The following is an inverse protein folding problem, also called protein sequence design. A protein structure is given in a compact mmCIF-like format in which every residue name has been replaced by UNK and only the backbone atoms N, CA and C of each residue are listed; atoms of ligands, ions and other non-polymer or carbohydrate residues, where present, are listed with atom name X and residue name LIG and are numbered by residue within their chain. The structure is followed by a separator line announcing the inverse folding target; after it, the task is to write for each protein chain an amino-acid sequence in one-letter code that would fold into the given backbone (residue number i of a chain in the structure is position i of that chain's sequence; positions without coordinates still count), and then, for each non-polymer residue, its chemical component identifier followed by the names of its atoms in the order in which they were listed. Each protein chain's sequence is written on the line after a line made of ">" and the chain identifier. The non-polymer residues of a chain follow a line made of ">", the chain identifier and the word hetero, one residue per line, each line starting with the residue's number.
data_IF_263107358839
#
_entry.id   IF_263107358839
#
_cell.length_a   1.000
_cell.length_b   1.000
_cell.length_c   1.000
_cell.angle_alpha   90.00
_cell.angle_beta   90.00
_cell.angle_gamma   90.00
#
_symmetry.space_group_name_H-M   'P 1'
#
loop_
_entity.id
_entity.type
_entity.pdbx_description
1 polymer ?
#
# COMPACT_ATOMS: atom_id res chain seq x y z
N UNK A 1 26.60 1.29 -5.98
CA UNK A 1 25.80 0.49 -5.30
C UNK A 1 25.31 -0.79 -5.49
N UNK A 2 25.87 -1.69 -5.41
CA UNK A 2 25.15 -2.68 -5.72
C UNK A 2 24.53 -4.11 -4.68
N UNK A 3 24.66 -3.34 -3.62
CA UNK A 3 24.49 -4.33 -2.22
C UNK A 3 23.15 -3.63 -1.51
N UNK A 4 22.17 -4.32 -0.99
CA UNK A 4 20.88 -4.01 -0.06
C UNK A 4 21.45 -3.13 1.39
N UNK A 5 20.74 -1.76 1.86
CA UNK A 5 21.68 -1.26 2.40
C UNK A 5 21.01 -2.26 4.16
N UNK A 6 20.13 -3.13 3.83
CA UNK A 6 19.66 -3.52 4.84
C UNK A 6 20.33 -5.29 5.16
N UNK A 7 20.23 -5.74 4.29
CA UNK A 7 21.08 -7.00 4.41
C UNK A 7 22.24 -7.26 3.86
N UNK A 8 23.19 -6.44 2.96
CA UNK A 8 24.40 -6.63 2.45
C UNK A 8 24.31 -7.39 1.67
N UNK A 9 22.78 -8.30 0.86
CA UNK A 9 22.68 -9.07 -0.42
C UNK A 9 23.13 -8.33 -1.71
N UNK A 10 22.93 -8.49 -3.05
CA UNK A 10 23.35 -7.94 -4.08
C UNK A 10 21.89 -7.75 -4.42
N UNK A 11 22.00 -6.06 -5.09
CA UNK A 11 20.40 -5.62 -5.62
C UNK A 11 19.99 -6.14 -6.83
N UNK A 12 18.93 -6.68 -7.38
CA UNK A 12 18.62 -6.98 -8.50
C UNK A 12 17.86 -6.03 -9.21
N UNK A 13 18.34 -5.47 -9.92
CA UNK A 13 17.35 -4.21 -10.75
C UNK A 13 16.24 -5.04 -11.80
N UNK A 14 14.93 -4.17 -11.37
CA UNK A 14 14.07 -4.47 -12.62
C UNK A 14 13.70 -3.75 -13.59
N UNK A 15 13.32 -3.75 -14.66
CA UNK A 15 13.49 -2.46 -15.49
C UNK A 15 13.14 -2.65 -17.27
N UNK A 16 12.96 -1.36 -18.15
CA UNK A 16 12.31 -0.21 -18.11
C UNK A 16 10.75 -0.84 -17.28
N UNK A 17 10.09 0.47 -16.50
CA UNK A 17 8.64 0.43 -15.67
C UNK A 17 8.36 1.65 -15.78
N UNK A 18 7.28 1.98 -16.03
CA UNK A 18 6.19 3.39 -15.59
C UNK A 18 6.51 3.61 -13.77
N UNK A 19 7.09 4.41 -13.69
CA UNK A 19 7.37 5.16 -12.52
C UNK A 19 6.31 6.27 -12.53
N UNK A 20 5.36 6.82 -13.06
CA UNK A 20 4.70 7.65 -13.23
C UNK A 20 3.28 7.48 -12.09
N UNK A 21 2.17 8.06 -11.99
CA UNK A 21 0.91 8.38 -11.03
C UNK A 21 0.25 7.03 -12.01
N UNK A 22 -0.18 5.59 -11.31
CA UNK A 22 -0.98 4.75 -11.94
C UNK A 22 -2.44 5.44 -11.71
N UNK A 23 -2.95 6.46 -10.73
CA UNK A 23 -3.98 6.66 -10.55
C UNK A 23 -4.29 8.32 -10.90
N UNK A 24 -5.49 8.48 -11.68
CA UNK A 24 -6.13 9.89 -11.52
C UNK A 24 -7.07 10.34 -10.57
N UNK A 25 -6.77 10.89 -9.96
CA UNK A 25 -7.65 11.30 -8.75
C UNK A 25 -9.07 12.09 -9.15
N UNK A 26 -9.06 13.34 -10.04
CA UNK A 26 -9.96 13.89 -10.72
C UNK A 26 -11.08 13.00 -11.01
N UNK A 27 -10.35 11.78 -12.54
CA UNK A 27 -11.38 11.11 -12.82
C UNK A 27 -12.05 10.42 -11.97
N UNK A 28 -11.40 9.58 -10.68
CA UNK A 28 -12.16 9.08 -9.86
C UNK A 28 -13.44 9.47 -9.46
N UNK A 29 -12.90 10.89 -9.05
CA UNK A 29 -13.93 11.83 -8.47
C UNK A 29 -15.12 12.15 -9.41
N UNK A 30 -14.53 12.18 -10.38
CA UNK A 30 -15.98 11.97 -11.41
C UNK A 30 -16.59 10.98 -11.80
N UNK A 31 -15.92 9.60 -11.81
CA UNK A 31 -16.61 8.04 -11.68
C UNK A 31 -17.70 8.23 -10.09
N UNK A 32 -16.94 8.36 -9.22
CA UNK A 32 -18.06 8.41 -8.17
C UNK A 32 -19.23 9.37 -7.71
N UNK A 33 -19.42 10.08 -8.73
CA UNK A 33 -20.16 11.43 -9.01
C UNK A 33 -21.65 10.57 -9.77
N UNK A 34 -21.13 9.70 -10.62
CA UNK A 34 -21.82 9.16 -11.73
C UNK A 34 -23.20 8.29 -10.66
N UNK A 35 -24.66 8.08 -11.61
CA UNK A 35 -25.51 7.02 -10.93
C UNK A 35 -25.32 5.41 -11.28
N UNK A 36 -24.80 5.12 -10.19
CA UNK A 36 -24.34 3.46 -11.05
C UNK A 36 -25.24 2.64 -9.92
N UNK A 37 -26.26 3.22 -9.50
CA UNK A 37 -27.85 2.05 -9.18
C UNK A 37 -28.28 1.01 -9.92
N UNK A 38 -27.97 1.30 -10.97
CA UNK A 38 -28.50 -0.11 -12.12
C UNK A 38 -27.42 -1.34 -12.30
N UNK A 39 -26.54 -0.64 -11.74
CA UNK A 39 -25.40 -1.90 -11.58
C UNK A 39 -25.87 -2.63 -10.40
N UNK A 40 -25.68 -4.32 -11.24
CA UNK A 40 -26.11 -5.25 -9.38
C UNK A 40 -24.78 -4.83 -8.71
N UNK A 41 -23.64 -4.49 -8.84
CA UNK A 41 -22.53 -4.81 -8.49
C UNK A 41 -22.57 -3.20 -7.77
N UNK A 42 -22.92 -2.27 -7.96
CA UNK A 42 -23.10 -0.48 -7.58
C UNK A 42 -21.84 -0.93 -6.03
N UNK A 43 -22.38 -1.15 -5.30
CA UNK A 43 -21.77 -1.86 -3.81
C UNK A 43 -19.73 -1.84 -4.03
N UNK A 44 -19.80 -2.83 -4.54
CA UNK A 44 -18.58 -3.22 -5.12
C UNK A 44 -17.78 -2.32 -5.53
N UNK A 45 -18.45 -1.75 -6.53
CA UNK A 45 -17.48 -0.36 -7.30
C UNK A 45 -17.03 0.39 -6.57
N UNK A 46 -18.47 0.94 -5.66
CA UNK A 46 -18.20 2.19 -4.86
C UNK A 46 -17.33 2.10 -3.77
N UNK A 47 -16.78 0.87 -3.53
CA UNK A 47 -15.86 0.21 -2.45
C UNK A 47 -14.34 0.03 -2.85
N UNK A 48 -14.48 0.05 -4.34
CA UNK A 48 -13.05 0.29 -5.24
C UNK A 48 -12.71 1.56 -5.29
N UNK A 49 -13.68 2.34 -5.55
CA UNK A 49 -13.05 3.84 -6.04
C UNK A 49 -13.02 4.23 -4.93
N UNK A 50 -13.63 4.09 -3.55
CA UNK A 50 -12.90 5.12 -2.43
C UNK A 50 -11.12 4.27 -1.96
N UNK A 51 -11.41 2.87 -2.26
CA UNK A 51 -9.98 2.42 -1.80
C UNK A 51 -9.01 3.18 -2.85
N UNK A 52 -9.32 3.50 -4.23
CA UNK A 52 -8.67 3.70 -4.98
C UNK A 52 -8.16 5.31 -5.17
N UNK A 53 -9.35 6.41 -4.47
CA UNK A 53 -9.19 7.41 -4.03
C UNK A 53 -7.67 7.58 -2.54
N UNK A 54 -8.05 6.52 -1.97
CA UNK A 54 -6.90 6.90 -0.89
C UNK A 54 -5.82 6.55 -1.71
N UNK A 55 -5.55 5.32 -2.17
CA UNK A 55 -4.45 4.72 -2.96
C UNK A 55 -3.72 6.17 -3.68
N UNK A 56 -4.56 7.06 -4.29
CA UNK A 56 -4.35 7.89 -5.14
C UNK A 56 -2.94 8.91 -5.03
N UNK A 57 -2.47 9.00 -3.63
CA UNK A 57 -1.24 9.96 -3.17
C UNK A 57 -0.13 8.89 -2.73
N UNK A 58 -0.26 7.62 -2.58
CA UNK A 58 0.69 6.62 -2.38
C UNK A 58 1.90 6.56 -3.28
N UNK A 59 2.84 5.97 -2.81
CA UNK A 59 3.94 5.62 -3.76
C UNK A 59 3.53 4.37 -4.96
N UNK A 60 4.32 4.32 -5.73
CA UNK A 60 3.89 3.30 -6.69
C UNK A 60 3.72 2.08 -6.42
N UNK A 61 4.69 1.42 -5.68
CA UNK A 61 5.06 0.50 -4.91
C UNK A 61 4.40 -0.18 -3.31
N UNK A 62 4.52 -1.23 -3.29
CA UNK A 62 3.26 -1.75 -1.86
C UNK A 62 4.45 -2.60 -0.94
N UNK A 63 4.22 -2.67 -0.29
CA UNK A 63 4.50 -3.74 0.84
C UNK A 63 3.50 -4.55 1.25
N UNK A 64 4.22 -6.44 1.39
CA UNK A 64 3.27 -7.52 1.82
C UNK A 64 3.59 -7.62 3.46
N UNK A 65 2.41 -7.74 4.37
CA UNK A 65 2.69 -7.45 5.67
C UNK A 65 3.38 -8.91 6.17
N UNK A 66 2.65 -10.66 5.37
CA UNK A 66 3.58 -11.71 5.36
C UNK A 66 4.63 -11.63 5.19
N UNK A 67 5.25 -11.19 3.62
CA UNK A 67 6.19 -11.06 3.64
C UNK A 67 7.22 -10.77 4.60
N UNK A 68 7.59 -9.42 4.97
CA UNK A 68 7.90 -8.74 6.09
C UNK A 68 8.15 -9.08 7.08
N UNK A 69 6.68 -10.30 7.94
CA UNK A 69 6.81 -11.04 9.15
C UNK A 69 7.27 -12.19 8.96
N UNK A 70 7.66 -12.59 7.77
CA UNK A 70 8.36 -14.11 7.39
C UNK A 70 10.23 -13.82 7.82
N UNK A 71 10.01 -12.84 7.30
CA UNK A 71 11.54 -12.05 7.57
C UNK A 71 11.84 -12.05 8.41
N UNK A 72 11.38 -11.23 9.46
CA UNK A 72 11.81 -11.22 10.76
C UNK A 72 11.04 -11.69 11.63
N UNK A 73 10.50 -12.92 11.68
CA UNK A 73 10.36 -14.32 12.43
C UNK A 73 9.28 -14.22 13.70
N UNK A 74 7.88 -13.35 12.92
CA UNK A 74 6.72 -12.74 13.98
C UNK A 74 5.64 -12.75 13.38
N UNK A 75 4.49 -13.32 13.89
CA UNK A 75 3.49 -13.12 13.61
C UNK A 75 2.73 -11.99 12.67
N UNK A 76 2.07 -12.13 11.59
CA UNK A 76 1.60 -11.12 11.05
C UNK A 76 0.28 -10.15 11.56
N UNK A 77 0.14 -8.95 12.50
CA UNK A 77 -0.76 -8.08 12.50
C UNK A 77 -1.55 -7.96 11.59
N UNK A 78 -3.25 -7.86 11.94
CA UNK A 78 -4.27 -6.82 11.24
C UNK A 78 -3.52 -5.96 10.56
N UNK A 79 -3.53 -5.58 9.13
CA UNK A 79 -2.71 -4.32 8.04
C UNK A 79 -4.03 -3.26 8.44
N UNK A 80 -5.37 -3.01 9.21
CA UNK A 80 -5.59 -1.96 9.52
C UNK A 80 -4.81 -1.12 10.81
N UNK A 81 -4.13 -2.38 11.74
CA UNK A 81 -3.09 -2.09 12.84
C UNK A 81 -1.90 -1.24 12.66
N UNK A 82 -1.55 -1.36 11.27
CA UNK A 82 -0.57 -1.53 10.55
C UNK A 82 -0.59 -0.20 10.10
N UNK A 83 -1.38 0.49 8.79
CA UNK A 83 -1.72 1.75 8.55
C UNK A 83 -2.44 2.49 9.98
N UNK A 84 -3.00 2.32 10.95
CA UNK A 84 -2.99 3.12 11.74
C UNK A 84 -2.02 3.24 12.43
N UNK A 85 -0.68 2.83 13.03
CA UNK A 85 0.40 3.15 13.47
C UNK A 85 1.31 3.73 12.83
N UNK A 86 1.53 3.58 11.31
CA UNK A 86 1.87 4.55 10.32
C UNK A 86 1.36 6.05 10.08
N UNK A 87 0.11 6.20 10.44
CA UNK A 87 -0.78 7.27 10.26
C UNK A 87 -0.66 8.00 11.42
N UNK A 88 -0.10 7.40 12.60
CA UNK A 88 0.10 8.01 14.03
C UNK A 88 1.48 8.45 14.08
N UNK A 89 2.47 7.70 13.59
CA UNK A 89 4.10 8.74 13.24
C UNK A 89 4.02 9.57 12.22
N UNK A 90 3.06 9.75 11.50
CA UNK A 90 2.95 10.82 10.49
C UNK A 90 3.21 10.06 9.20
N UNK A 91 3.33 9.41 8.94
CA UNK A 91 3.70 8.23 7.49
C UNK A 91 2.08 8.67 6.93
N UNK A 92 2.07 8.71 5.57
CA UNK A 92 0.94 8.20 4.55
C UNK A 92 1.04 6.90 4.61
N UNK A 93 -0.27 6.38 4.98
CA UNK A 93 -0.34 4.77 4.64
C UNK A 93 -1.62 4.38 4.44
N UNK A 94 -1.98 3.40 3.31
CA UNK A 94 -2.91 2.66 2.54
C UNK A 94 -2.77 1.20 2.69
N UNK A 95 -4.28 0.62 2.39
CA UNK A 95 -4.56 -0.25 1.69
C UNK A 95 -4.50 -0.11 0.11
N UNK A 96 -4.22 -1.24 -0.47
CA UNK A 96 -3.91 -1.58 -1.78
C UNK A 96 -4.58 -2.10 -2.56
N UNK A 97 -5.46 -2.02 -3.88
CA UNK A 97 -6.37 -3.12 -4.57
C UNK A 97 -5.58 -3.69 -5.32
N UNK A 98 -3.76 -3.89 -5.68
CA UNK A 98 -3.26 -5.07 -5.97
C UNK A 98 -3.13 -6.35 -5.10
N UNK A 99 -3.47 -6.48 -3.40
CA UNK A 99 -3.25 -7.26 -2.54
C UNK A 99 -4.08 -6.92 -1.44
N UNK A 100 -5.14 -8.29 -1.02
CA UNK A 100 -5.63 -7.47 0.49
C UNK A 100 -4.70 -8.12 1.78
N UNK A 101 -3.49 -8.33 0.90
CA UNK A 101 -2.03 -8.55 1.99
C UNK A 101 -1.02 -7.24 1.75
N UNK A 102 -1.53 -6.33 1.04
CA UNK A 102 -1.09 -5.53 0.65
C UNK A 102 -1.24 -3.83 1.04
N UNK A 103 -0.33 -2.99 1.69
CA UNK A 103 -0.01 -2.04 2.22
C UNK A 103 0.88 -0.49 1.36
N UNK A 104 0.62 0.25 1.23
CA UNK A 104 1.28 1.66 0.90
C UNK A 104 1.53 2.29 1.84
N UNK A 105 2.91 3.04 1.73
CA UNK A 105 3.38 3.95 2.65
C UNK A 105 4.48 4.79 2.27
N UNK A 106 5.00 6.04 2.62
CA UNK A 106 6.20 6.69 2.42
C UNK A 106 7.39 6.17 3.44
N UNK A 107 6.87 5.64 4.56
CA UNK A 107 7.31 5.22 5.67
C UNK A 107 8.84 4.58 5.17
N UNK A 108 10.15 4.48 5.51
CA UNK A 108 11.12 3.93 5.36
C UNK A 108 10.78 2.17 5.90
N UNK A 109 11.78 1.57 5.47
CA UNK A 109 11.64 -0.16 5.81
C UNK A 109 11.86 -0.03 7.18
N UNK A 110 12.88 0.54 8.07
CA UNK A 110 12.91 0.80 9.19
C UNK A 110 11.98 0.94 10.39
N UNK A 111 11.32 1.54 9.60
CA UNK A 111 10.17 2.63 10.70
C UNK A 111 8.84 1.31 10.50
N UNK A 112 9.12 0.43 9.13
CA UNK A 112 7.98 -0.35 9.31
C UNK A 112 8.45 -1.48 10.24
N UNK A 113 9.45 -2.16 9.94
CA UNK A 113 9.95 -3.13 10.75
C UNK A 113 10.18 -2.53 12.35
N UNK A 114 9.82 -1.56 13.08
CA UNK A 114 9.69 -1.05 14.33
C UNK A 114 8.34 -0.76 14.98
N UNK A 115 7.44 -0.64 14.38
CA UNK A 115 5.77 -0.85 14.24
C UNK A 115 5.81 -2.55 14.66
N UNK A 116 5.93 -3.11 13.23
CA UNK A 116 5.65 -4.65 13.11
C UNK A 116 6.06 -5.54 14.43
N UNK A 117 7.74 -4.63 15.38
CA UNK A 117 8.33 -5.28 16.48
C UNK A 117 7.12 -4.63 17.88
N UNK A 118 6.45 -3.91 18.05
CA UNK A 118 5.93 -3.21 19.09
C UNK A 118 4.53 -3.98 19.06
N UNK A 119 4.09 -5.08 18.70
CA UNK A 119 3.25 -5.68 18.98
C UNK A 119 2.94 -6.25 20.49
#
# INVERSE_FOLDING_TARGET
>A
MNECPYCSFEVKRAGPLWLGKLINKEFLISMNNQNILEFNTHKRIKKLINLLLEESEMPITYFLVDKICSRIKISPPPISFIIEKLKEAGFKASRTHFNPKGFKTDAPLDIIMKILKRQ
#
